data_IF_908499360344
#
_entry.id   IF_908499360344
#
_cell.length_a   1.000
_cell.length_b   1.000
_cell.length_c   1.000
_cell.angle_alpha   90.00
_cell.angle_beta   90.00
_cell.angle_gamma   90.00
#
_symmetry.space_group_name_H-M   'P 1'
#
loop_
_entity.id
_entity.type
_entity.pdbx_description
1 polymer ?
#
# COMPACT_ATOMS: atom_id res chain seq x y z
N UNK A 1 -12.45 -4.62 -9.07
CA UNK A 1 -12.77 -6.08 -9.16
C UNK A 1 -11.95 -6.61 -7.37
N UNK A 2 -11.05 -6.15 -6.76
CA UNK A 2 -10.84 -6.01 -4.95
C UNK A 2 -11.65 -5.23 -4.27
N UNK A 3 -12.29 -4.09 -4.74
CA UNK A 3 -13.39 -3.79 -4.38
C UNK A 3 -14.63 -4.21 -4.10
N UNK A 4 -14.92 -4.79 -4.52
CA UNK A 4 -16.26 -5.90 -4.24
C UNK A 4 -16.40 -6.76 -3.33
N UNK A 5 -14.74 -7.42 -3.74
CA UNK A 5 -14.07 -8.57 -2.55
C UNK A 5 -14.11 -8.32 -1.17
N UNK A 6 -13.56 -6.64 -1.06
CA UNK A 6 -13.52 -6.12 0.08
C UNK A 6 -14.80 -6.04 1.26
N UNK A 7 -16.18 -6.32 0.30
CA UNK A 7 -17.17 -5.84 0.92
C UNK A 7 -18.08 -4.41 1.35
N UNK A 8 -17.09 -3.69 0.52
CA UNK A 8 -17.67 -2.23 0.64
C UNK A 8 -18.86 -1.88 0.41
N UNK A 9 -19.19 -2.58 -0.82
CA UNK A 9 -21.02 -2.60 -1.55
C UNK A 9 -21.74 -3.38 -0.73
N UNK A 10 -21.30 -3.87 0.64
CA UNK A 10 -22.07 -4.96 1.67
C UNK A 10 -22.44 -3.76 3.14
N UNK A 11 -21.56 -3.62 3.38
CA UNK A 11 -20.70 -2.75 4.64
C UNK A 11 -19.73 -1.81 4.35
N UNK A 12 -20.42 -0.57 3.69
CA UNK A 12 -19.22 0.40 3.83
C UNK A 12 -18.31 0.87 4.51
N UNK A 13 -18.49 0.66 6.09
CA UNK A 13 -17.95 1.11 6.98
C UNK A 13 -16.78 0.09 7.34
N UNK A 14 -16.90 -1.47 7.34
CA UNK A 14 -16.23 -2.09 7.93
C UNK A 14 -15.37 -2.44 6.18
N UNK A 15 -15.51 -2.66 5.43
CA UNK A 15 -15.01 -2.58 4.02
C UNK A 15 -14.02 -0.87 3.79
N UNK A 16 -14.42 0.10 4.51
CA UNK A 16 -13.14 0.90 4.21
C UNK A 16 -12.06 0.64 5.16
N UNK A 17 -12.06 0.33 6.33
CA UNK A 17 -11.19 -0.35 7.55
C UNK A 17 -10.15 -1.53 6.91
N UNK A 18 -10.84 -2.68 6.33
CA UNK A 18 -10.24 -3.48 6.19
C UNK A 18 -9.25 -2.68 4.53
N UNK A 19 -9.58 -2.18 3.77
CA UNK A 19 -9.08 -1.67 2.57
C UNK A 19 -8.27 -0.79 3.13
N UNK A 20 -7.89 0.02 4.15
CA UNK A 20 -7.34 0.79 4.98
C UNK A 20 -6.31 -0.05 5.05
N UNK A 21 -6.52 -0.98 5.85
CA UNK A 21 -5.39 -1.99 6.47
C UNK A 21 -4.58 -2.63 5.36
N UNK A 22 -5.09 -3.05 4.12
CA UNK A 22 -4.50 -3.91 3.34
C UNK A 22 -3.80 -2.73 2.69
N UNK A 23 -4.55 -1.58 2.39
CA UNK A 23 -3.49 -0.40 2.21
C UNK A 23 -2.25 -0.57 2.58
N UNK A 24 -2.35 -0.12 3.86
CA UNK A 24 -0.83 0.27 4.91
C UNK A 24 -0.10 -0.92 4.63
N UNK A 25 -0.23 -2.35 5.01
CA UNK A 25 0.35 -3.43 4.68
C UNK A 25 1.14 -3.41 3.47
N UNK A 26 0.47 -3.13 2.65
CA UNK A 26 1.03 -3.21 0.55
C UNK A 26 1.72 -2.08 0.45
N UNK A 27 1.50 -0.74 1.13
CA UNK A 27 2.28 0.44 1.16
C UNK A 27 3.83 0.16 1.84
N UNK A 28 3.74 -0.57 3.28
CA UNK A 28 5.16 -0.85 3.68
C UNK A 28 5.69 -1.64 2.95
N UNK A 29 5.00 -3.22 2.18
CA UNK A 29 5.70 -3.79 1.36
C UNK A 29 6.39 -3.34 0.17
N UNK A 30 5.84 -2.52 -0.73
CA UNK A 30 6.89 -1.47 -1.49
C UNK A 30 7.69 -0.67 -1.00
N UNK A 31 6.99 -0.24 0.06
CA UNK A 31 8.36 0.93 0.43
C UNK A 31 10.00 -0.28 0.77
N UNK A 32 9.44 -1.62 1.07
CA UNK A 32 10.19 -2.14 1.43
C UNK A 32 11.26 -2.71 0.72
N UNK A 33 10.13 -2.41 -0.29
CA UNK A 33 10.88 -3.45 -1.85
C UNK A 33 11.57 -2.53 -2.61
N UNK A 34 10.63 -1.21 -2.46
CA UNK A 34 11.36 -0.16 -3.75
C UNK A 34 12.65 0.53 -3.04
N UNK A 35 13.15 0.66 -2.09
CA UNK A 35 14.32 1.01 -1.27
C UNK A 35 14.68 0.78 -0.14
N UNK A 36 15.51 -0.54 0.12
CA UNK A 36 16.06 -0.81 0.94
C UNK A 36 17.83 0.12 0.98
N UNK A 37 17.43 1.27 1.00
CA UNK A 37 19.08 1.67 1.61
C UNK A 37 18.42 1.67 3.29
N UNK A 38 19.84 1.67 3.79
CA UNK A 38 19.99 1.42 5.28
C UNK A 38 19.68 3.23 5.83
N UNK A 39 18.41 3.21 6.20
CA UNK A 39 17.75 4.16 6.66
C UNK A 39 18.19 4.09 8.02
N UNK A 40 18.88 5.32 8.57
CA UNK A 40 19.09 5.82 10.44
C UNK A 40 17.72 5.16 10.80
N UNK A 41 17.94 4.66 12.05
CA UNK A 41 16.27 4.23 12.82
C UNK A 41 15.61 5.15 13.14
N UNK A 42 15.95 6.61 12.86
CA UNK A 42 14.76 8.20 13.08
C UNK A 42 13.85 8.44 11.81
N UNK A 43 14.81 7.72 10.48
CA UNK A 43 14.41 8.33 9.29
C UNK A 43 12.97 7.34 8.53
N UNK A 44 13.21 6.09 9.48
CA UNK A 44 12.21 4.83 9.67
C UNK A 44 10.87 4.93 10.04
N UNK A 45 11.12 5.80 11.26
CA UNK A 45 9.56 5.98 12.14
C UNK A 45 8.76 7.27 11.16
N UNK A 46 10.15 8.12 10.84
CA UNK A 46 8.80 9.26 9.99
C UNK A 46 8.13 8.77 8.69
N UNK A 47 9.10 7.94 8.02
CA UNK A 47 8.32 7.05 6.36
C UNK A 47 7.06 6.31 7.18
N UNK A 48 7.39 5.53 8.34
CA UNK A 48 5.99 4.74 8.55
C UNK A 48 5.18 6.04 8.94
N UNK A 49 4.99 7.09 9.45
CA UNK A 49 4.13 8.67 10.18
C UNK A 49 3.81 8.51 8.34
N UNK A 50 4.70 8.78 7.93
CA UNK A 50 4.15 9.44 6.34
C UNK A 50 3.20 8.18 6.00
N UNK A 51 3.74 6.98 5.72
CA UNK A 51 2.86 5.63 5.25
C UNK A 51 1.58 6.06 5.59
N UNK A 52 1.22 6.09 7.08
CA UNK A 52 -0.19 6.04 7.85
C UNK A 52 -0.79 6.77 7.24
N UNK A 53 -0.12 8.55 7.27
CA UNK A 53 -0.89 9.52 6.61
C UNK A 53 -1.28 9.60 5.47
N UNK A 54 -0.39 9.36 4.79
CA UNK A 54 -0.69 9.30 3.20
C UNK A 54 -1.62 7.49 2.68
N UNK A 55 -2.05 6.69 3.60
CA UNK A 55 -3.16 5.63 3.24
C UNK A 55 -4.45 6.27 3.74
N UNK A 56 -3.99 7.31 4.14
CA UNK A 56 -5.76 8.11 4.30
C UNK A 56 -6.27 8.48 2.95
N UNK A 57 -5.82 9.48 2.45
CA UNK A 57 -6.16 10.34 1.17
C UNK A 57 -6.48 9.23 0.06
N UNK A 58 -5.65 7.93 0.15
CA UNK A 58 -5.21 6.53 -0.70
C UNK A 58 -6.40 5.79 -0.65
N UNK A 59 -7.22 5.23 0.78
CA UNK A 59 -8.38 4.97 0.89
C UNK A 59 -9.52 5.59 0.51
N UNK A 60 -9.32 7.18 0.27
CA UNK A 60 -10.42 7.94 0.16
C UNK A 60 -10.57 7.72 -1.35
N UNK A 61 -9.69 8.27 -2.44
CA UNK A 61 -9.50 7.66 -3.31
C UNK A 61 -9.92 6.30 -4.11
N UNK A 62 -9.68 5.48 -2.77
CA UNK A 62 -9.82 3.67 -3.12
C UNK A 62 -11.70 3.43 -2.98
N UNK A 63 -12.03 4.24 -2.03
CA UNK A 63 -13.59 4.45 -2.02
C UNK A 63 -14.36 5.22 -2.79
N UNK A 64 -13.82 6.30 -3.92
CA UNK A 64 -14.12 6.51 -5.08
C UNK A 64 -14.06 5.34 -6.19
N UNK A 65 -13.78 4.24 -6.21
CA UNK A 65 -14.08 3.12 -7.17
C UNK A 65 -12.81 3.21 -7.81
N UNK A 66 -11.40 3.92 -7.83
CA UNK A 66 -10.03 3.72 -8.40
C UNK A 66 -9.37 2.76 -8.31
N UNK A 67 -9.03 2.03 -8.89
CA UNK A 67 -7.99 0.95 -8.58
C UNK A 67 -6.24 0.87 -7.73
N UNK A 68 -6.51 1.74 -6.83
CA UNK A 68 -5.33 2.07 -5.94
C UNK A 68 -5.10 0.71 -5.34
N UNK A 69 -5.78 -0.11 -4.92
CA UNK A 69 -4.89 -1.42 -4.41
C UNK A 69 -4.35 -2.06 -5.88
N UNK A 70 -5.12 -2.76 -6.62
CA UNK A 70 -4.55 -3.06 -8.05
C UNK A 70 -3.07 -2.33 -8.63
N UNK A 71 -3.23 -1.05 -8.43
CA UNK A 71 -1.92 -0.45 -8.97
C UNK A 71 -0.66 -0.96 -8.20
N UNK A 72 -0.74 -0.30 -6.63
CA UNK A 72 0.23 -0.77 -5.28
C UNK A 72 1.05 -2.58 -5.81
N UNK A 73 -0.34 -3.03 -6.30
CA UNK A 73 -0.29 -4.51 -6.14
C UNK A 73 1.19 -4.91 -7.83
N UNK A 74 0.64 -4.09 -8.92
CA UNK A 74 1.76 -4.30 -9.65
C UNK A 74 3.00 -3.29 -9.79
N UNK A 75 2.90 -2.23 -8.66
CA UNK A 75 4.33 -1.78 -8.42
C UNK A 75 4.90 -2.50 -7.26
N UNK A 76 4.16 -3.35 -6.62
CA UNK A 76 5.09 -4.47 -5.44
C UNK A 76 5.85 -5.43 -6.46
N UNK A 77 5.18 -5.68 -7.38
CA UNK A 77 5.65 -7.37 -8.19
C UNK A 77 6.96 -6.70 -9.44
N UNK A 78 6.25 -5.17 -9.56
CA UNK A 78 7.77 -4.76 -10.48
C UNK A 78 9.07 -4.79 -9.63
N UNK A 79 8.64 -3.88 -8.46
CA UNK A 79 9.61 -3.70 -7.69
C UNK A 79 10.59 -5.05 -7.06
N UNK A 80 9.81 -6.15 -7.14
CA UNK A 80 10.00 -7.25 -6.42
C UNK A 80 11.45 -7.79 -7.46
N UNK A 81 10.62 -8.03 -8.90
CA UNK A 81 11.45 -8.33 -10.22
C UNK A 81 12.56 -7.53 -10.30
N UNK A 82 12.72 -6.31 -9.70
CA UNK A 82 13.44 -5.34 -9.90
C UNK A 82 15.09 -5.56 -8.79
N UNK A 83 14.70 -5.77 -7.68
CA UNK A 83 15.47 -6.40 -6.61
C UNK A 83 15.99 -7.63 -7.16
N UNK A 84 15.08 -8.41 -7.23
CA UNK A 84 15.52 -9.99 -8.20
C UNK A 84 16.92 -9.83 -9.20
N UNK A 85 16.82 -8.60 -10.12
CA UNK A 85 17.61 -8.74 -11.11
C UNK A 85 18.82 -7.32 -10.53
N UNK A 86 18.46 -7.03 -9.63
CA UNK A 86 19.85 -5.98 -9.58
C UNK A 86 20.34 -7.17 -7.91
N UNK A 87 19.96 -7.53 -7.67
CA UNK A 87 20.74 -8.75 -6.96
C UNK A 87 21.25 -9.84 -7.15
N UNK A 88 21.31 -10.35 -8.78
CA UNK A 88 22.08 -11.11 -9.80
C UNK A 88 23.12 -9.95 -10.19
#
# INVERSE_FOLDING_TARGET
MLTELVLVNQTPTVGAWLLYGMLVILSIIVFNLGFARKLSLLKNVFVYFMLLVLALPLTLLAIFGLPVAESLVIIAIVFGAYKWRLAM
#
